data_IF_622772141176
#
_entry.id   IF_622772141176
#
_cell.length_a   1.000
_cell.length_b   1.000
_cell.length_c   1.000
_cell.angle_alpha   90.00
_cell.angle_beta   90.00
_cell.angle_gamma   90.00
#
_symmetry.space_group_name_H-M   'P 1'
#
loop_
_entity.id
_entity.type
_entity.pdbx_description
1 polymer ?
#
# COMPACT_ATOMS: atom_id res chain seq x y z
N UNK A 1 -39.79 82.57 -16.27
CA UNK A 1 -38.54 83.92 -16.31
C UNK A 1 -37.93 83.31 -14.87
N UNK A 2 -36.85 83.75 -14.91
CA UNK A 2 -35.31 83.07 -15.24
C UNK A 2 -34.64 82.55 -13.84
N UNK A 3 -33.62 81.28 -13.85
CA UNK A 3 -32.56 81.42 -13.76
C UNK A 3 -31.99 80.92 -12.77
N UNK A 4 -31.28 80.25 -12.22
CA UNK A 4 -29.59 79.66 -12.62
C UNK A 4 -28.94 78.61 -12.16
N UNK A 5 -28.36 77.66 -13.21
CA UNK A 5 -27.21 76.78 -12.54
C UNK A 5 -26.97 76.28 -11.38
N UNK A 6 -26.48 75.24 -11.24
CA UNK A 6 -24.94 74.49 -11.41
C UNK A 6 -25.15 73.07 -11.85
N UNK A 7 -23.83 72.90 -12.56
CA UNK A 7 -23.61 71.46 -13.38
C UNK A 7 -22.53 71.00 -12.23
N UNK A 8 -22.45 69.96 -12.61
CA UNK A 8 -20.79 69.51 -12.15
C UNK A 8 -21.50 67.72 -12.04
N UNK A 9 -21.33 66.72 -13.59
CA UNK A 9 -20.70 65.72 -12.82
C UNK A 9 -20.24 64.59 -11.49
N UNK A 10 -21.83 63.63 -12.06
CA UNK A 10 -21.54 62.92 -11.20
C UNK A 10 -20.73 61.22 -12.24
N UNK A 11 -19.42 61.07 -11.71
CA UNK A 11 -18.99 60.32 -12.46
C UNK A 11 -18.92 58.73 -11.82
N UNK A 12 -19.55 57.70 -12.80
CA UNK A 12 -19.73 56.70 -12.50
C UNK A 12 -18.63 55.49 -12.43
N UNK A 13 -17.85 55.51 -11.59
CA UNK A 13 -16.88 54.61 -11.30
C UNK A 13 -17.06 53.20 -10.60
N UNK A 14 -17.71 52.21 -11.55
CA UNK A 14 -17.77 50.62 -11.32
C UNK A 14 -16.55 49.89 -10.44
N UNK A 15 -16.88 49.80 -9.41
CA UNK A 15 -15.97 48.42 -9.11
C UNK A 15 -16.82 47.27 -8.80
N UNK A 16 -16.50 47.22 -10.14
CA UNK A 16 -17.28 44.92 -10.05
C UNK A 16 -15.59 44.36 -9.82
N UNK A 17 -14.98 44.18 -9.16
CA UNK A 17 -13.85 43.04 -9.10
C UNK A 17 -14.59 41.93 -7.65
N UNK A 18 -15.40 40.81 -8.81
CA UNK A 18 -15.72 39.76 -8.02
C UNK A 18 -14.33 38.79 -7.61
N UNK A 19 -14.44 39.17 -6.19
CA UNK A 19 -13.68 37.59 -5.53
C UNK A 19 -14.23 36.45 -6.26
N UNK A 20 -13.42 35.95 -7.14
CA UNK A 20 -13.76 34.56 -7.54
C UNK A 20 -13.08 33.56 -6.57
N UNK A 21 -13.67 33.05 -5.53
CA UNK A 21 -13.19 31.87 -5.18
C UNK A 21 -13.32 30.91 -6.42
N UNK A 22 -11.94 30.60 -6.80
CA UNK A 22 -11.59 29.58 -7.54
C UNK A 22 -11.08 28.47 -7.17
N UNK A 23 -12.50 27.67 -6.40
CA UNK A 23 -12.45 26.06 -6.20
C UNK A 23 -11.57 25.13 -7.05
N UNK A 24 -10.42 24.68 -7.44
CA UNK A 24 -9.65 24.08 -8.17
C UNK A 24 -8.74 23.15 -7.18
N UNK A 25 -9.24 21.91 -7.60
CA UNK A 25 -8.98 20.53 -7.46
C UNK A 25 -7.64 20.33 -6.69
N UNK A 26 -7.39 19.71 -5.52
CA UNK A 26 -6.94 18.36 -5.62
C UNK A 26 -5.85 18.06 -6.70
N UNK A 27 -4.54 18.25 -6.40
CA UNK A 27 -3.54 17.64 -7.39
C UNK A 27 -2.74 16.86 -6.29
N UNK A 28 -3.42 15.71 -6.05
CA UNK A 28 -3.27 14.35 -5.13
C UNK A 28 -2.42 13.83 -6.88
N UNK A 29 -1.57 14.22 -7.20
CA UNK A 29 -0.42 13.28 -8.47
C UNK A 29 0.24 12.29 -7.47
N UNK A 30 -0.71 11.00 -7.58
CA UNK A 30 -0.61 10.00 -6.61
C UNK A 30 -0.03 8.73 -7.83
N UNK A 31 1.02 8.57 -7.55
CA UNK A 31 1.17 7.16 -8.45
C UNK A 31 2.58 7.38 -9.06
N UNK A 32 3.79 7.56 -9.50
CA UNK A 32 4.45 5.92 -9.08
C UNK A 32 6.22 6.27 -8.84
N UNK A 33 6.32 4.78 -7.82
CA UNK A 33 7.22 4.00 -8.61
C UNK A 33 7.52 2.33 -8.62
N UNK A 34 8.17 1.93 -9.04
CA UNK A 34 8.84 1.65 -10.29
C UNK A 34 8.52 -0.51 -10.52
N UNK A 35 8.79 -0.36 -11.76
CA UNK A 35 9.56 -1.99 -12.17
C UNK A 35 11.22 -2.87 -11.85
N UNK A 36 10.89 -4.12 -12.54
CA UNK A 36 12.24 -4.46 -12.27
C UNK A 36 12.06 -5.67 -13.67
N UNK A 37 12.62 -5.11 -14.46
CA UNK A 37 13.03 -6.12 -15.93
C UNK A 37 14.44 -6.30 -15.72
N UNK A 38 14.38 -8.01 -15.80
CA UNK A 38 14.28 -8.86 -16.83
C UNK A 38 13.83 -10.23 -16.46
N UNK A 39 13.49 -10.71 -17.35
CA UNK A 39 13.89 -11.39 -18.78
C UNK A 39 12.89 -11.87 -19.05
N UNK A 40 12.17 -10.83 -20.78
CA UNK A 40 11.54 -11.41 -21.64
C UNK A 40 10.26 -11.14 -21.87
N UNK A 41 9.73 -10.34 -22.10
CA UNK A 41 9.01 -9.01 -22.21
C UNK A 41 7.64 -9.91 -23.09
N UNK A 42 6.19 -9.79 -22.40
CA UNK A 42 5.32 -9.19 -22.57
C UNK A 42 4.65 -7.57 -21.36
N UNK A 43 5.20 -6.76 -21.05
CA UNK A 43 4.95 -6.19 -20.07
C UNK A 43 3.32 -4.65 -20.40
N UNK A 44 1.98 -5.24 -19.81
CA UNK A 44 2.06 -4.33 -18.70
C UNK A 44 1.25 -5.13 -17.74
N UNK A 45 0.96 -4.79 -17.14
CA UNK A 45 -0.52 -4.27 -15.34
C UNK A 45 0.61 -3.26 -14.68
N UNK A 46 0.41 -1.98 -15.70
CA UNK A 46 1.70 -1.41 -15.82
C UNK A 46 2.70 -0.53 -14.75
N UNK A 47 3.77 -1.21 -14.06
CA UNK A 47 4.59 -2.38 -14.75
C UNK A 47 4.95 -3.06 -13.16
N UNK A 48 3.95 -3.86 -12.61
CA UNK A 48 4.16 -5.24 -11.77
C UNK A 48 4.38 -5.24 -10.98
N UNK A 49 4.05 -4.15 -9.43
CA UNK A 49 4.27 -5.42 -8.14
C UNK A 49 2.76 -5.65 -7.80
N UNK A 50 2.35 -6.83 -8.06
CA UNK A 50 0.87 -7.29 -8.08
C UNK A 50 -0.22 -6.22 -8.61
N UNK A 51 -0.11 -5.71 -9.78
CA UNK A 51 -1.11 -4.81 -10.00
C UNK A 51 -1.90 -5.43 -11.33
N UNK A 52 -1.81 -6.71 -11.79
CA UNK A 52 -2.71 -7.33 -12.81
C UNK A 52 -3.69 -7.89 -12.12
N UNK A 53 -4.08 -8.01 -10.58
CA UNK A 53 -5.35 -8.71 -9.99
C UNK A 53 -5.36 -7.61 -9.17
N UNK A 54 -7.01 -7.87 -8.72
CA UNK A 54 -7.27 -7.12 -7.48
C UNK A 54 -7.21 -8.42 -6.13
N UNK A 55 -7.04 -8.16 -5.12
CA UNK A 55 -6.67 -8.47 -3.92
C UNK A 55 -8.11 -8.26 -2.86
N UNK A 56 -8.78 -9.01 -2.60
CA UNK A 56 -9.68 -8.53 -1.50
C UNK A 56 -9.38 -9.47 -0.25
N UNK A 57 -9.32 -9.06 1.04
CA UNK A 57 -8.93 -10.30 2.28
C UNK A 57 -10.29 -9.70 2.98
N UNK A 58 -10.82 -11.06 3.90
CA UNK A 58 -11.45 -10.95 4.70
C UNK A 58 -12.48 -9.30 4.12
N UNK A 59 -13.43 -9.49 2.99
CA UNK A 59 -14.25 -8.02 2.01
C UNK A 59 -13.16 -6.93 2.50
N UNK A 60 -12.13 -6.67 2.28
CA UNK A 60 -11.67 -5.51 2.45
C UNK A 60 -11.14 -5.45 1.50
N UNK A 61 -10.42 -4.37 0.41
CA UNK A 61 -9.47 -4.07 -0.75
C UNK A 61 -8.51 -3.52 -0.16
N UNK A 62 -7.29 -4.59 -0.67
CA UNK A 62 -5.86 -3.92 -0.89
C UNK A 62 -5.37 -3.00 -1.25
N UNK A 63 -5.10 -1.56 -0.71
CA UNK A 63 -4.62 -0.65 -0.96
C UNK A 63 -2.94 0.13 -1.13
N UNK A 64 -2.80 0.80 -2.09
CA UNK A 64 -1.14 1.35 -2.31
C UNK A 64 -0.74 1.78 -0.42
N UNK A 65 -0.25 1.62 -0.12
CA UNK A 65 1.07 2.45 0.96
C UNK A 65 1.19 3.72 0.34
N UNK A 66 0.22 5.09 -0.01
CA UNK A 66 0.43 6.16 -0.38
C UNK A 66 1.80 6.84 -0.02
N UNK A 67 2.04 6.86 1.77
CA UNK A 67 3.16 7.72 2.38
C UNK A 67 4.57 6.69 2.18
N UNK A 68 4.96 7.81 2.24
CA UNK A 68 6.53 7.27 1.29
C UNK A 68 7.32 6.69 2.66
N UNK A 69 7.12 7.33 3.87
CA UNK A 69 7.76 7.12 4.91
C UNK A 69 7.40 5.96 5.73
N UNK A 70 6.34 5.76 5.58
CA UNK A 70 5.34 4.34 6.30
C UNK A 70 5.64 3.49 5.48
N UNK A 71 5.79 3.63 3.83
CA UNK A 71 6.34 1.92 2.81
C UNK A 71 7.55 1.94 3.16
N UNK A 72 8.64 2.96 3.30
CA UNK A 72 9.93 2.57 3.95
C UNK A 72 9.97 1.95 5.08
N UNK A 73 9.13 2.31 6.00
CA UNK A 73 9.28 2.05 7.68
C UNK A 73 8.85 -0.04 7.31
N UNK A 74 7.73 0.11 6.92
CA UNK A 74 7.27 -1.47 6.87
C UNK A 74 8.03 -1.96 5.69
N UNK A 75 8.34 -1.58 4.96
CA UNK A 75 9.65 -2.38 4.11
C UNK A 75 11.06 -2.60 4.54
N UNK A 76 11.21 -2.02 5.34
CA UNK A 76 12.22 -1.87 6.38
C UNK A 76 12.54 -2.88 7.38
N UNK A 77 11.52 -2.80 8.34
CA UNK A 77 10.77 -3.64 9.31
C UNK A 77 10.50 -5.31 8.28
N UNK A 78 10.35 -5.37 7.14
CA UNK A 78 9.89 -6.77 6.53
C UNK A 78 11.05 -7.42 5.94
N UNK A 79 11.74 -6.61 5.33
CA UNK A 79 12.98 -6.91 4.55
C UNK A 79 14.17 -7.48 5.84
N UNK A 80 14.51 -6.96 7.09
CA UNK A 80 15.52 -7.23 7.82
C UNK A 80 14.54 -8.32 8.53
N UNK A 81 13.68 -8.68 8.50
CA UNK A 81 12.66 -9.91 9.08
C UNK A 81 12.54 -10.75 8.09
N UNK A 82 12.73 -11.24 6.93
CA UNK A 82 13.33 -12.18 5.73
C UNK A 82 13.61 -11.23 4.37
N UNK A 83 14.67 -11.68 3.93
CA UNK A 83 15.24 -11.48 2.52
C UNK A 83 14.36 -11.62 1.01
N UNK A 84 13.53 -12.39 1.66
CA UNK A 84 12.15 -12.64 0.83
C UNK A 84 11.28 -11.91 0.80
N UNK A 85 10.80 -11.13 1.76
CA UNK A 85 10.12 -10.10 1.58
C UNK A 85 10.76 -8.69 1.28
N UNK A 86 10.91 -8.68 -0.10
CA UNK A 86 12.04 -7.63 -1.05
C UNK A 86 11.12 -6.09 -0.86
N UNK A 87 10.10 -5.91 -0.62
CA UNK A 87 9.11 -5.20 -1.46
C UNK A 87 7.32 -5.17 -0.77
N UNK A 88 7.24 -4.22 0.07
CA UNK A 88 5.84 -3.96 0.72
C UNK A 88 5.62 -2.77 0.33
N UNK A 89 4.43 -2.66 -0.85
CA UNK A 89 3.85 -1.53 -1.60
C UNK A 89 2.27 -1.62 -1.32
N UNK A 90 1.78 -2.83 -0.78
CA UNK A 90 0.55 -3.03 -0.61
C UNK A 90 0.16 -2.86 1.38
N UNK A 91 -0.98 -2.76 1.48
CA UNK A 91 -1.90 -2.67 3.06
C UNK A 91 -2.94 -3.15 3.37
N UNK A 92 -3.79 -3.59 4.14
CA UNK A 92 -4.84 -3.32 4.86
C UNK A 92 -5.17 -2.16 5.62
N UNK A 93 -5.96 -1.67 5.35
CA UNK A 93 -5.75 -0.26 5.65
C UNK A 93 -6.27 -0.49 7.47
N UNK A 94 -7.80 -1.19 7.66
CA UNK A 94 -8.05 -2.09 8.82
C UNK A 94 -7.43 -3.33 9.38
N UNK A 95 -8.04 -3.36 10.60
CA UNK A 95 -7.35 -4.83 11.46
C UNK A 95 -8.29 -5.84 10.84
N UNK A 96 -8.35 -6.34 10.51
CA UNK A 96 -9.07 -8.05 10.40
C UNK A 96 -9.19 -8.96 11.58
N UNK A 97 -10.47 -9.64 11.56
CA UNK A 97 -10.60 -10.44 12.76
C UNK A 97 -9.99 -11.89 12.22
N UNK A 98 -9.62 -11.83 12.85
CA UNK A 98 -8.53 -13.71 12.63
C UNK A 98 -9.03 -14.82 12.16
N UNK A 99 -10.75 -14.80 12.37
CA UNK A 99 -11.28 -15.78 11.53
C UNK A 99 -11.91 -15.92 10.31
N UNK A 100 -11.53 -14.14 9.49
CA UNK A 100 -11.64 -14.21 8.64
C UNK A 100 -10.56 -13.73 7.77
N UNK A 101 -9.16 -13.62 8.44
CA UNK A 101 -7.96 -13.05 7.58
C UNK A 101 -7.52 -14.10 6.56
N UNK A 102 -8.04 -15.54 6.56
CA UNK A 102 -7.48 -16.41 5.46
C UNK A 102 -8.62 -16.61 4.19
N UNK A 103 -9.66 -15.51 4.44
CA UNK A 103 -11.07 -15.27 3.15
C UNK A 103 -10.17 -14.65 2.03
N UNK A 104 -10.10 -14.97 0.80
CA UNK A 104 -9.24 -14.20 -0.20
C UNK A 104 -10.11 -14.64 -1.48
N UNK A 105 -10.46 -13.01 -2.57
CA UNK A 105 -10.72 -13.10 -3.58
C UNK A 105 -9.68 -12.67 -4.31
N UNK A 106 -9.58 -13.57 -5.62
CA UNK A 106 -8.70 -12.29 -6.34
C UNK A 106 -9.39 -12.58 -7.81
N UNK A 107 -9.09 -11.42 -8.29
CA UNK A 107 -9.57 -11.23 -9.60
C UNK A 107 -8.62 -10.43 -10.55
N UNK A 108 -8.51 -11.08 -11.96
CA UNK A 108 -7.65 -9.67 -12.74
C UNK A 108 -8.27 -8.78 -12.61
N UNK A 109 -7.22 -7.75 -13.14
CA UNK A 109 -7.64 -6.07 -12.91
C UNK A 109 -6.86 -5.72 -14.50
N UNK A 110 -7.18 -5.01 -15.07
CA UNK A 110 -7.17 -3.93 -16.07
C UNK A 110 -6.70 -4.77 -17.12
N UNK A 111 -5.64 -4.85 -17.77
CA UNK A 111 -5.21 -5.66 -18.45
C UNK A 111 -4.76 -7.35 -18.05
N UNK A 112 -4.68 -7.51 -16.98
CA UNK A 112 -4.47 -8.61 -16.23
C UNK A 112 -5.28 -9.78 -16.91
N UNK A 113 -6.32 -9.83 -17.72
CA UNK A 113 -6.61 -11.16 -17.83
C UNK A 113 -6.16 -11.42 -19.22
N UNK A 114 -5.48 -10.68 -20.18
CA UNK A 114 -5.00 -10.70 -21.07
C UNK A 114 -3.26 -10.67 -20.73
N UNK A 115 -2.34 -10.75 -20.24
CA UNK A 115 -1.36 -11.09 -19.62
C UNK A 115 -1.58 -12.42 -18.65
N UNK A 116 -2.21 -12.53 -17.33
CA UNK A 116 -2.21 -13.54 -16.82
C UNK A 116 -3.42 -14.91 -17.29
N UNK A 117 -4.03 -14.60 -18.65
CA UNK A 117 -4.78 -15.80 -19.05
C UNK A 117 -5.99 -16.15 -18.00
N UNK A 118 -6.47 -15.38 -17.34
CA UNK A 118 -7.85 -16.28 -16.93
C UNK A 118 -6.94 -17.25 -15.59
N UNK A 119 -7.80 -17.29 -14.20
CA UNK A 119 -7.26 -17.96 -13.54
C UNK A 119 -7.45 -19.78 -13.10
N UNK A 120 -5.85 -19.94 -12.80
CA UNK A 120 -5.33 -21.31 -13.02
C UNK A 120 -5.31 -22.07 -11.87
N UNK A 121 -6.56 -22.33 -10.95
CA UNK A 121 -6.69 -22.79 -9.82
C UNK A 121 -6.53 -21.91 -8.60
N UNK A 122 -6.59 -22.34 -7.54
CA UNK A 122 -6.78 -21.51 -6.16
C UNK A 122 -5.38 -20.36 -6.55
N UNK A 123 -5.30 -19.30 -5.77
CA UNK A 123 -4.86 -18.64 -5.21
C UNK A 123 -3.58 -19.23 -4.43
N UNK A 124 -2.34 -18.66 -4.26
CA UNK A 124 -1.35 -19.27 -3.71
C UNK A 124 -0.97 -18.42 -2.53
N UNK A 125 -1.17 -18.70 -1.47
CA UNK A 125 -0.89 -17.90 -0.15
C UNK A 125 0.00 -18.01 0.79
N UNK A 126 1.17 -17.93 1.36
CA UNK A 126 2.09 -17.93 1.95
C UNK A 126 1.97 -16.63 3.23
N UNK A 127 1.93 -17.27 4.18
CA UNK A 127 1.58 -16.14 5.25
C UNK A 127 3.17 -16.03 6.02
N UNK A 128 3.00 -14.70 6.63
CA UNK A 128 4.63 -14.71 7.54
C UNK A 128 4.24 -13.79 8.74
N UNK A 129 4.42 -14.42 9.57
CA UNK A 129 4.20 -13.23 10.90
C UNK A 129 5.21 -12.83 11.57
N UNK A 130 5.20 -11.35 11.77
CA UNK A 130 5.77 -10.50 12.13
C UNK A 130 5.65 -10.20 13.59
N UNK A 131 6.91 -10.62 14.59
CA UNK A 131 7.04 -10.77 15.73
C UNK A 131 8.10 -9.59 16.27
N UNK A 132 8.31 -9.02 17.10
CA UNK A 132 9.38 -8.47 18.14
C UNK A 132 10.19 -9.38 18.85
N UNK A 133 11.55 -9.42 19.28
CA UNK A 133 12.25 -10.34 19.52
C UNK A 133 13.36 -9.36 20.25
N UNK A 134 13.22 -9.45 21.74
CA UNK A 134 14.25 -8.59 22.54
C UNK A 134 15.36 -9.40 22.26
N UNK A 135 16.91 -9.33 21.31
CA UNK A 135 18.19 -9.37 21.34
C UNK A 135 18.51 -9.06 23.11
N UNK A 136 19.44 -10.40 23.49
CA UNK A 136 20.24 -9.83 24.57
C UNK A 136 21.15 -9.15 23.96
N UNK A 137 21.71 -7.91 25.40
CA UNK A 137 22.68 -7.07 24.93
C UNK A 137 24.27 -7.78 24.72
N UNK A 138 24.93 -7.29 23.89
CA UNK A 138 26.25 -7.86 23.87
C UNK A 138 27.28 -8.54 25.02
N UNK A 139 27.62 -8.76 25.77
CA UNK A 139 28.59 -8.93 27.09
C UNK A 139 29.34 -8.08 26.94
N UNK A 140 29.58 -7.26 28.28
CA UNK A 140 29.98 -5.54 28.33
C UNK A 140 31.27 -5.84 27.92
N UNK A 141 31.61 -5.14 27.23
CA UNK A 141 33.36 -5.02 26.45
C UNK A 141 33.44 -3.15 25.22
N UNK A 142 31.71 -3.24 24.68
CA UNK A 142 31.77 -2.30 23.96
C UNK A 142 30.80 -1.41 24.69
N UNK A 143 30.94 -0.20 25.04
CA UNK A 143 30.34 1.37 25.61
C UNK A 143 29.25 0.86 26.10
N UNK A 144 28.76 1.26 27.67
CA UNK A 144 27.69 0.86 28.01
C UNK A 144 26.94 2.46 27.59
N UNK A 145 27.41 3.05 26.91
CA UNK A 145 26.57 4.11 26.44
C UNK A 145 25.60 3.73 24.90
N UNK A 146 25.45 3.07 25.06
CA UNK A 146 24.68 2.31 23.74
C UNK A 146 23.54 1.52 23.99
N UNK A 147 23.77 0.77 25.43
CA UNK A 147 22.78 -1.01 25.40
C UNK A 147 21.67 -0.28 25.74
N UNK A 148 21.20 0.49 24.54
CA UNK A 148 19.90 0.13 25.04
C UNK A 148 19.32 -1.26 24.08
N UNK A 149 18.37 -2.05 25.24
CA UNK A 149 17.91 -3.64 24.80
C UNK A 149 17.57 -2.76 22.96
N UNK A 150 17.95 -3.91 22.17
CA UNK A 150 17.76 -3.98 20.98
C UNK A 150 16.26 -4.91 20.86
N UNK A 151 15.33 -4.01 20.52
CA UNK A 151 14.24 -5.22 19.57
C UNK A 151 14.46 -5.15 18.01
N UNK A 152 14.65 -6.65 17.92
CA UNK A 152 14.72 -6.89 16.21
C UNK A 152 13.21 -7.53 15.63
N UNK A 153 13.22 -7.00 14.68
CA UNK A 153 11.68 -7.85 14.28
C UNK A 153 12.39 -8.99 13.45
N UNK A 154 11.48 -10.42 13.51
CA UNK A 154 11.93 -11.87 12.62
C UNK A 154 10.38 -11.97 11.86
N UNK A 155 10.39 -12.41 10.70
CA UNK A 155 9.41 -12.81 9.74
C UNK A 155 9.55 -14.89 10.15
N UNK A 156 8.00 -15.42 10.73
CA UNK A 156 7.76 -16.69 10.84
C UNK A 156 7.52 -17.20 9.95
N UNK A 157 7.70 -18.03 8.94
CA UNK A 157 6.62 -18.28 7.66
C UNK A 157 5.93 -19.34 8.32
N UNK A 158 4.49 -19.39 8.14
CA UNK A 158 3.39 -19.78 8.75
C UNK A 158 3.19 -21.36 7.68
N UNK A 159 3.15 -22.85 8.69
CA UNK A 159 2.56 -23.53 7.46
C UNK A 159 0.73 -23.50 7.91
N UNK A 160 0.29 -23.29 7.07
CA UNK A 160 -1.21 -22.68 7.82
C UNK A 160 -2.12 -24.44 7.94
N UNK A 161 -1.23 -25.83 7.11
CA UNK A 161 -1.67 -26.56 7.51
C UNK A 161 -3.22 -26.80 8.22
N UNK A 162 -4.49 -26.54 7.46
CA UNK A 162 -5.58 -26.67 7.76
C UNK A 162 -6.57 -25.66 8.48
N UNK A 163 -5.49 -24.77 9.05
CA UNK A 163 -5.98 -23.72 10.10
C UNK A 163 -6.96 -22.39 9.32
N UNK A 164 -8.30 -22.34 9.89
CA UNK A 164 -8.80 -21.71 9.32
C UNK A 164 -8.87 -20.19 10.35
N UNK A 165 -8.36 -20.21 11.09
CA UNK A 165 -8.14 -18.91 11.22
C UNK A 165 -6.48 -18.10 11.81
N UNK A 166 -6.11 -17.20 11.99
CA UNK A 166 -5.12 -16.19 12.37
C UNK A 166 -4.95 -15.79 14.06
N UNK A 167 -4.38 -15.78 14.40
CA UNK A 167 -4.25 -15.02 15.74
C UNK A 167 -3.88 -13.58 15.75
N UNK A 168 -4.11 -13.04 16.91
CA UNK A 168 -3.43 -11.71 16.66
C UNK A 168 -2.06 -11.25 16.19
N UNK A 169 -2.25 -9.98 15.60
CA UNK A 169 -0.55 -9.81 15.26
C UNK A 169 -0.45 -9.35 14.24
N UNK A 170 0.84 -8.81 13.65
CA UNK A 170 1.34 -8.20 12.65
C UNK A 170 1.53 -9.24 11.59
N UNK A 171 1.33 -9.18 10.48
CA UNK A 171 1.33 -10.14 8.91
C UNK A 171 2.30 -9.92 7.86
N UNK A 172 2.79 -10.15 7.06
CA UNK A 172 2.99 -10.27 5.47
C UNK A 172 2.59 -11.23 5.00
N UNK A 173 1.47 -10.82 3.63
CA UNK A 173 1.35 -12.39 2.83
C UNK A 173 1.52 -11.99 1.96
N UNK A 174 2.26 -13.03 1.62
CA UNK A 174 2.37 -13.45 -0.14
C UNK A 174 1.50 -13.99 -0.97
N UNK A 175 0.53 -13.11 -1.84
CA UNK A 175 -0.49 -13.93 -2.49
C UNK A 175 -0.14 -13.91 -4.17
N UNK A 176 -0.13 -15.05 -4.79
CA UNK A 176 0.19 -15.69 -5.69
C UNK A 176 -0.54 -15.58 -6.77
N UNK A 177 -1.03 -14.57 -7.88
CA UNK A 177 -2.10 -15.34 -8.70
C UNK A 177 -1.76 -15.92 -9.69
N UNK A 178 -1.75 -17.44 -10.07
CA UNK A 178 -1.35 -18.08 -10.81
C UNK A 178 -2.38 -18.38 -12.24
N UNK A 179 -2.00 -17.42 -13.39
CA UNK A 179 -3.16 -17.29 -14.23
C UNK A 179 -2.60 -18.68 -15.73
N UNK A 180 -3.31 -18.42 -16.60
CA UNK A 180 -2.77 -19.75 -17.80
C UNK A 180 -1.75 -19.49 -18.61
N UNK A 181 -1.42 -17.94 -18.38
CA UNK A 181 -0.59 -17.83 -19.64
C UNK A 181 0.60 -17.20 -18.65
N UNK A 182 0.28 -16.59 -17.58
CA UNK A 182 1.50 -16.18 -16.73
C UNK A 182 1.10 -15.79 -14.97
N UNK A 183 1.73 -15.35 -14.32
CA UNK A 183 1.73 -15.17 -12.83
C UNK A 183 1.97 -13.70 -12.52
N UNK A 184 1.57 -13.37 -11.38
CA UNK A 184 1.62 -11.90 -10.38
C UNK A 184 1.51 -12.34 -8.80
N UNK A 185 2.29 -11.13 -8.35
CA UNK A 185 2.24 -11.40 -6.60
C UNK A 185 2.14 -10.09 -6.13
N UNK A 186 1.69 -10.14 -5.01
CA UNK A 186 1.64 -8.84 -3.69
C UNK A 186 2.31 -9.70 -2.99
N UNK A 187 3.09 -8.36 -2.23
CA UNK A 187 3.25 -8.59 -0.41
C UNK A 187 2.04 -7.56 0.02
N UNK A 188 1.59 -7.78 0.99
CA UNK A 188 0.59 -7.13 1.45
C UNK A 188 1.06 -6.90 3.29
N UNK A 189 0.74 -5.73 3.57
CA UNK A 189 0.78 -5.71 4.98
C UNK A 189 -0.57 -5.70 5.70
N UNK A 190 -0.57 -6.28 7.37
CA UNK A 190 -2.00 -6.42 7.24
C UNK A 190 -1.89 -6.67 8.84
N UNK A 191 -3.17 -6.36 9.30
CA UNK A 191 -3.13 -6.54 11.40
C UNK A 191 -4.36 -7.30 11.68
N UNK A 192 -4.00 -8.37 12.27
CA UNK A 192 -4.93 -9.26 12.82
C UNK A 192 -4.99 -8.76 14.28
N UNK A 193 -6.99 -8.50 14.57
CA UNK A 193 -7.23 -8.97 16.01
C UNK A 193 -8.41 -10.22 16.28
#
# INVERSE_FOLDING_TARGET
>A
MPGSRRSGALAVATALAASSLLTACLGFGGVPPPSYARYNEYLPCSTRIGRCFDLIVAGQTVEVIEEEERQKALGSMASQASYEIRDLYWQIPQPIDGGKALSLEVKPAGDGDKILGGQRGDPALTVWALSEVERPEPASGESAYSARRKVDVVATKLDLGGRTRLEPGRYVYEVRYLGQLDWDRKFVYLTVR
#
